data_IF_476749480352
#
_entry.id   IF_476749480352
#
_cell.length_a   1.000
_cell.length_b   1.000
_cell.length_c   1.000
_cell.angle_alpha   90.00
_cell.angle_beta   90.00
_cell.angle_gamma   90.00
#
_symmetry.space_group_name_H-M   'P 1'
#
loop_
_entity.id
_entity.type
_entity.pdbx_description
1 polymer ?
#
# COMPACT_ATOMS: atom_id res chain seq x y z
N UNK A 1 10.77 -6.30 13.11
CA UNK A 1 9.63 -6.38 12.16
C UNK A 1 10.25 -5.62 10.84
N UNK A 2 10.37 -5.92 9.55
CA UNK A 2 10.57 -5.48 8.76
C UNK A 2 9.22 -4.10 8.29
N UNK A 3 9.90 -2.99 7.87
CA UNK A 3 8.55 -2.23 8.05
C UNK A 3 9.14 -1.27 6.29
N UNK A 4 8.08 -0.61 5.85
CA UNK A 4 8.19 0.46 4.86
C UNK A 4 8.88 1.67 5.43
N UNK A 5 9.86 1.91 4.86
CA UNK A 5 11.00 3.32 4.72
C UNK A 5 10.13 4.03 3.59
N UNK A 6 10.09 3.84 2.39
CA UNK A 6 9.80 4.89 1.44
C UNK A 6 8.68 4.05 0.49
N UNK A 7 7.79 4.56 -0.09
CA UNK A 7 7.58 4.28 -1.28
C UNK A 7 7.44 5.25 -2.72
N UNK A 8 7.19 4.50 -3.62
CA UNK A 8 7.91 5.30 -5.21
C UNK A 8 6.85 4.62 -6.24
N UNK A 9 6.54 5.49 -6.82
CA UNK A 9 5.17 5.15 -8.02
C UNK A 9 5.60 5.31 -9.25
N UNK A 10 5.59 4.19 -10.44
CA UNK A 10 5.87 4.83 -11.96
C UNK A 10 4.22 4.37 -12.61
N UNK A 11 4.01 4.41 -13.71
CA UNK A 11 3.12 4.47 -15.04
C UNK A 11 2.16 3.12 -14.24
N UNK A 12 3.32 1.98 -14.11
CA UNK A 12 2.44 0.07 -14.24
C UNK A 12 2.83 -0.37 -12.56
N UNK A 13 3.53 0.33 -11.70
CA UNK A 13 3.75 0.02 -10.21
C UNK A 13 4.15 0.50 -9.49
N UNK A 14 3.96 0.14 -7.75
CA UNK A 14 4.80 0.86 -7.07
C UNK A 14 5.53 -0.23 -6.10
N UNK A 15 6.47 0.74 -6.02
CA UNK A 15 8.17 -0.05 -5.17
C UNK A 15 8.27 0.12 -3.82
N UNK A 16 8.24 -0.44 -2.82
CA UNK A 16 8.30 -0.61 -1.69
C UNK A 16 9.60 -0.60 -0.74
N UNK A 17 10.40 0.52 -0.43
CA UNK A 17 11.92 0.08 -0.11
C UNK A 17 11.11 -0.20 1.97
N UNK A 18 12.44 -1.17 2.07
CA UNK A 18 12.20 -1.69 3.51
C UNK A 18 13.54 -1.59 4.48
N UNK A 19 13.01 -1.77 5.64
CA UNK A 19 13.90 -1.31 6.91
C UNK A 19 15.48 -2.13 6.63
N UNK A 20 15.03 -3.40 6.04
CA UNK A 20 16.21 -4.47 5.46
C UNK A 20 17.17 -4.61 4.58
N UNK A 21 16.77 -3.00 3.98
CA UNK A 21 17.65 -2.97 2.73
C UNK A 21 16.72 -3.44 1.08
N UNK A 22 16.07 -4.64 1.50
CA UNK A 22 14.93 -5.06 -0.09
C UNK A 22 14.87 -3.71 -0.61
N UNK A 23 14.02 -3.87 -1.80
CA UNK A 23 12.57 -3.39 -2.62
C UNK A 23 11.73 -4.20 -2.84
N UNK A 24 10.30 -4.12 -2.71
CA UNK A 24 9.76 -4.80 -3.31
C UNK A 24 9.13 -4.17 -4.90
N UNK A 25 8.57 -4.30 -5.95
CA UNK A 25 7.82 -4.11 -6.96
C UNK A 25 6.98 -4.62 -7.04
N UNK A 26 5.72 -4.15 -7.07
CA UNK A 26 4.49 -4.46 -7.10
C UNK A 26 3.49 -3.84 -8.09
N UNK A 27 3.10 -4.41 -9.13
CA UNK A 27 2.22 -4.09 -9.73
C UNK A 27 0.92 -3.51 -9.73
N UNK A 28 0.18 -2.13 -9.67
CA UNK A 28 -0.81 -1.55 -9.25
C UNK A 28 -1.86 -2.18 -10.11
N UNK A 29 -1.65 -3.44 -10.97
CA UNK A 29 -2.79 -3.45 -11.38
C UNK A 29 -3.08 -5.06 -10.31
N UNK A 30 -2.62 -5.25 -9.50
CA UNK A 30 -3.08 -6.16 -7.91
C UNK A 30 -3.88 -5.59 -6.97
N UNK A 31 -4.26 -4.07 -7.21
CA UNK A 31 -4.67 -2.64 -6.34
C UNK A 31 -5.46 -1.86 -6.87
N UNK A 32 -6.97 -2.71 -7.58
CA UNK A 32 -8.00 -1.87 -8.48
C UNK A 32 -7.56 -0.08 -7.90
N UNK A 33 -7.91 0.11 -6.45
CA UNK A 33 -7.90 1.92 -6.05
C UNK A 33 -6.81 1.91 -6.69
N UNK A 34 -5.70 2.08 -6.39
CA UNK A 34 -4.14 2.20 -6.80
C UNK A 34 -4.51 2.63 -8.35
N UNK A 35 -4.58 1.10 -8.61
CA UNK A 35 -4.66 1.39 -10.13
C UNK A 35 -5.44 2.90 -10.78
N UNK A 36 -6.61 3.02 -10.59
CA UNK A 36 -7.93 3.78 -10.58
C UNK A 36 -7.26 5.23 -9.92
N UNK A 37 -6.15 5.65 -9.03
CA UNK A 37 -5.67 6.77 -8.62
C UNK A 37 -5.19 7.18 -9.25
N UNK A 38 -4.94 9.21 -9.18
CA UNK A 38 -4.25 10.01 -9.74
C UNK A 38 -2.74 9.76 -8.98
N UNK A 39 -1.25 10.26 -9.74
CA UNK A 39 -0.20 10.47 -9.49
C UNK A 39 -0.24 10.86 -7.98
N UNK A 40 -1.11 12.38 -7.45
CA UNK A 40 -1.34 12.90 -6.47
C UNK A 40 -1.79 12.03 -5.23
N UNK A 41 -2.53 11.55 -5.77
CA UNK A 41 -3.69 10.01 -4.63
C UNK A 41 -2.65 8.79 -4.33
N UNK A 42 -2.03 8.51 -5.38
CA UNK A 42 -0.67 7.63 -4.86
C UNK A 42 0.33 7.88 -3.87
N UNK A 43 0.80 9.42 -4.42
CA UNK A 43 1.43 9.93 -3.01
C UNK A 43 0.93 10.68 -2.06
N UNK A 44 -0.14 10.45 -1.67
CA UNK A 44 -0.73 10.76 -0.45
C UNK A 44 -0.79 9.64 0.43
N UNK A 45 0.16 8.47 0.19
CA UNK A 45 0.35 7.84 1.43
C UNK A 45 0.86 7.82 2.29
N UNK A 46 0.90 7.12 3.56
CA UNK A 46 1.35 7.36 4.88
C UNK A 46 1.86 6.04 5.17
N UNK A 47 3.05 5.93 6.20
CA UNK A 47 3.40 4.82 6.11
C UNK A 47 3.79 4.79 7.39
N UNK A 48 3.18 3.29 8.05
CA UNK A 48 3.32 2.91 9.61
C UNK A 48 3.94 2.02 9.70
N UNK A 49 3.77 1.32 11.28
CA UNK A 49 5.03 0.20 11.29
C UNK A 49 4.37 -0.99 10.95
N UNK A 50 3.31 -1.31 10.11
CA UNK A 50 2.88 -2.67 9.64
C UNK A 50 2.39 -2.74 8.51
N UNK A 51 2.55 -1.37 7.14
CA UNK A 51 2.01 -1.21 6.56
C UNK A 51 1.98 0.34 5.67
N UNK A 52 1.41 0.37 4.56
CA UNK A 52 1.13 1.50 3.80
C UNK A 52 -0.22 1.81 3.87
N UNK A 53 -0.59 3.50 3.90
CA UNK A 53 -2.13 3.58 4.06
C UNK A 53 -2.47 4.56 3.37
N UNK A 54 -3.59 4.66 2.59
CA UNK A 54 -3.96 6.21 2.18
C UNK A 54 -5.68 6.47 2.59
N UNK A 55 -6.01 7.14 3.29
CA UNK A 55 -7.44 8.08 3.53
C UNK A 55 -8.16 8.21 2.55
N UNK A 56 -7.83 8.67 1.70
CA UNK A 56 -8.49 9.36 0.50
C UNK A 56 -8.96 8.25 -0.23
N UNK A 57 -8.39 7.45 -0.45
CA UNK A 57 -8.57 6.18 -0.75
C UNK A 57 -9.59 5.03 -0.56
N UNK A 58 -9.55 5.09 1.24
CA UNK A 58 -9.57 4.28 1.92
C UNK A 58 -9.18 2.52 1.51
N UNK A 59 -7.57 2.72 1.46
CA UNK A 59 -6.97 1.94 0.87
C UNK A 59 -5.49 1.24 2.16
N UNK A 60 -5.57 0.27 2.50
CA UNK A 60 -4.78 -0.48 3.26
C UNK A 60 -4.04 -1.61 2.93
N UNK A 61 -2.12 -1.40 3.00
CA UNK A 61 -1.94 -2.43 1.95
C UNK A 61 -0.56 -3.13 3.46
N UNK A 62 -0.81 -4.19 4.07
CA UNK A 62 0.47 -4.91 4.74
C UNK A 62 1.92 -5.12 4.19
N UNK A 63 2.78 -4.83 5.34
CA UNK A 63 4.07 -5.05 4.61
C UNK A 63 4.37 -6.69 4.03
N UNK A 64 3.69 -7.65 5.25
CA UNK A 64 3.69 -8.53 5.38
C UNK A 64 2.97 -9.05 3.92
N UNK A 65 1.82 -8.74 3.60
CA UNK A 65 0.85 -9.22 2.56
C UNK A 65 1.60 -9.24 1.42
N UNK A 66 2.63 -8.23 0.81
CA UNK A 66 3.40 -7.99 -0.37
C UNK A 66 4.25 -8.85 -0.03
N UNK A 67 5.38 -9.27 1.21
CA UNK A 67 6.46 -10.26 1.59
C UNK A 67 6.13 -11.65 0.55
N UNK A 68 4.86 -11.74 0.71
CA UNK A 68 3.56 -13.34 0.57
C UNK A 68 3.57 -13.19 -0.96
N UNK A 69 3.11 -12.34 -1.76
CA UNK A 69 2.84 -12.22 -3.14
C UNK A 69 1.38 -11.96 -3.23
N UNK A 70 0.64 -11.60 -2.31
CA UNK A 70 -0.54 -11.32 -2.65
C UNK A 70 -1.14 -9.82 -2.54
N UNK A 71 -1.65 -9.72 -3.80
CA UNK A 71 -2.55 -8.84 -4.18
C UNK A 71 -4.05 -8.55 -3.39
N UNK A 72 -4.71 -7.29 -3.83
CA UNK A 72 -5.80 -7.00 -3.05
C UNK A 72 -6.88 -8.29 -2.61
N UNK A 73 -6.66 -8.08 -1.52
CA UNK A 73 -7.23 -8.98 -0.19
C UNK A 73 -7.64 -7.87 1.11
N UNK A 74 -7.55 -6.43 0.99
CA UNK A 74 -7.71 -5.45 2.26
C UNK A 74 -9.02 -5.98 2.27
N UNK A 75 -9.38 -6.45 3.07
CA UNK A 75 -10.83 -6.31 4.06
C UNK A 75 -11.26 -4.41 3.76
N UNK A 76 -12.35 -3.66 2.86
CA UNK A 76 -12.61 -2.55 3.07
C UNK A 76 -12.38 -2.44 4.85
N UNK A 77 -12.28 -1.13 5.67
CA UNK A 77 -12.28 -0.87 6.76
C UNK A 77 -14.29 -1.15 7.38
N UNK A 78 -14.17 -1.94 7.97
CA UNK A 78 -15.48 -2.03 8.19
C UNK A 78 -15.39 -1.11 9.61
N UNK A 79 -16.37 0.34 8.86
CA UNK A 79 -17.19 1.18 9.98
C UNK A 79 -17.47 0.67 11.16
N UNK A 80 -16.81 0.68 12.54
CA UNK A 80 -17.52 0.48 13.41
C UNK A 80 -16.46 1.55 14.82
N UNK A 81 -16.86 2.53 14.76
CA UNK A 81 -17.36 2.63 16.22
C UNK A 81 -18.89 3.75 15.83
N UNK A 82 -19.97 2.83 15.76
CA UNK A 82 -21.30 3.37 16.26
C UNK A 82 -21.21 3.49 17.37
N UNK A 83 -21.05 5.41 18.10
CA UNK A 83 -21.70 5.48 19.14
C UNK A 83 -22.23 7.24 19.27
#
# INVERSE_FOLDING_TARGET
MVRATEVRFDEDSFWVSLSDGRVIGVPLAWFPRLLKATPAQREGVTLSTRGLHWEDLDEDILVEGLLEGRGDRTRPRSGEHAA
#
